data_IF_287268983929
#
_entry.id   IF_287268983929
#
_cell.length_a   1.000
_cell.length_b   1.000
_cell.length_c   1.000
_cell.angle_alpha   90.00
_cell.angle_beta   90.00
_cell.angle_gamma   90.00
#
_symmetry.space_group_name_H-M   'P 1'
#
loop_
_entity.id
_entity.type
_entity.pdbx_description
1 polymer ?
#
# COMPACT_ATOMS: atom_id res chain seq x y z
N UNK A 1 7.05 -12.37 3.88
CA UNK A 1 6.59 -12.03 2.74
C UNK A 1 5.22 -11.09 2.48
N UNK A 2 4.72 -10.70 1.73
CA UNK A 2 3.42 -10.30 1.61
C UNK A 2 2.04 -11.01 1.35
N UNK A 3 1.71 -12.07 1.44
CA UNK A 3 0.90 -13.27 0.87
C UNK A 3 0.13 -12.67 0.01
N UNK A 4 -1.00 -11.53 0.46
CA UNK A 4 -1.97 -10.94 -0.17
C UNK A 4 -1.40 -10.39 -1.48
N UNK A 5 -0.57 -9.62 -1.64
CA UNK A 5 -0.04 -9.37 -3.00
C UNK A 5 0.64 -9.88 -3.84
N UNK A 6 1.24 -10.91 -3.22
CA UNK A 6 1.80 -12.22 -3.95
C UNK A 6 0.47 -12.94 -4.73
N UNK A 7 -0.62 -12.90 -4.06
CA UNK A 7 -1.83 -13.59 -4.60
C UNK A 7 -2.16 -12.91 -5.81
N UNK A 8 -2.06 -11.28 -5.73
CA UNK A 8 -2.75 -10.36 -6.68
C UNK A 8 -1.38 -10.89 -8.10
N UNK A 9 -0.37 -10.54 -7.66
CA UNK A 9 0.76 -11.00 -8.91
C UNK A 9 0.70 -11.95 -9.48
N UNK A 10 0.31 -13.16 -8.58
CA UNK A 10 0.31 -14.51 -9.79
C UNK A 10 -1.21 -14.61 -10.37
N UNK A 11 -2.15 -13.70 -10.08
CA UNK A 11 -2.87 -13.63 -10.73
C UNK A 11 -3.10 -12.98 -12.01
N UNK A 12 -1.41 -12.30 -12.43
CA UNK A 12 -1.82 -11.12 -13.52
C UNK A 12 -2.28 -9.95 -12.92
N UNK A 13 -2.70 -9.66 -11.79
CA UNK A 13 -2.83 -8.42 -11.15
C UNK A 13 -1.67 -7.40 -10.86
N UNK A 14 -1.52 -6.60 -11.17
CA UNK A 14 -0.49 -5.55 -10.89
C UNK A 14 -0.72 -4.44 -10.82
N UNK A 15 -2.17 -3.74 -10.80
CA UNK A 15 -2.11 -2.79 -10.13
C UNK A 15 -3.77 -2.83 -9.32
N UNK A 16 -4.27 -2.77 -8.02
CA UNK A 16 -4.98 -3.23 -7.63
C UNK A 16 -5.99 -1.93 -6.73
N UNK A 17 -7.16 -1.67 -6.49
CA UNK A 17 -8.03 -1.04 -5.83
C UNK A 17 -7.59 -1.24 -4.56
N UNK A 18 -6.75 -0.74 -3.68
CA UNK A 18 -7.07 -1.19 -2.07
C UNK A 18 -7.80 -0.34 -1.26
N UNK A 19 -8.46 -0.62 0.30
CA UNK A 19 -8.65 0.44 1.13
C UNK A 19 -7.74 -0.17 2.62
N UNK A 20 -7.19 0.98 3.21
CA UNK A 20 -6.53 0.78 4.57
C UNK A 20 -6.40 1.95 5.29
N UNK A 21 -5.95 1.36 6.16
CA UNK A 21 -5.82 2.76 7.25
C UNK A 21 -4.29 3.32 7.47
N UNK A 22 -4.59 4.83 7.26
CA UNK A 22 -3.86 5.48 7.33
C UNK A 22 -2.54 5.59 8.75
N UNK A 23 -1.49 5.35 8.93
CA UNK A 23 -1.04 5.00 10.41
C UNK A 23 0.12 6.48 10.42
N UNK A 24 0.73 7.18 9.54
CA UNK A 24 1.95 8.11 9.41
C UNK A 24 2.61 7.74 8.64
N UNK A 25 3.45 8.84 8.05
CA UNK A 25 4.80 8.99 7.45
C UNK A 25 5.67 8.60 8.10
N UNK A 26 6.99 7.69 7.84
CA UNK A 26 8.08 7.64 8.34
C UNK A 26 9.09 8.64 8.01
N UNK A 27 10.21 8.61 8.60
CA UNK A 27 11.42 9.68 8.63
C UNK A 27 11.97 9.81 7.14
N UNK A 28 11.84 8.72 6.39
CA UNK A 28 11.99 8.94 4.74
C UNK A 28 10.81 9.21 3.54
N UNK A 29 10.20 9.71 3.90
CA UNK A 29 8.45 10.25 3.61
C UNK A 29 7.40 8.59 3.25
N UNK A 30 7.94 7.29 3.88
CA UNK A 30 6.85 6.42 3.41
C UNK A 30 5.45 6.88 3.54
N UNK A 31 4.33 6.27 3.27
CA UNK A 31 3.42 6.35 3.79
C UNK A 31 3.49 4.91 4.33
N UNK A 32 3.12 4.86 5.87
CA UNK A 32 2.64 3.75 6.55
C UNK A 32 0.63 3.29 6.52
N UNK A 33 0.95 2.17 6.16
CA UNK A 33 -0.49 1.52 5.90
C UNK A 33 -0.57 0.45 7.08
N UNK A 34 -1.98 0.39 7.28
CA UNK A 34 -2.17 -0.97 8.55
C UNK A 34 -3.98 -1.63 7.76
N UNK A 35 -3.78 -2.30 8.03
CA UNK A 35 -4.97 -3.54 7.61
C UNK A 35 -5.62 -3.18 5.95
N UNK A 36 -4.39 -3.49 5.23
CA UNK A 36 -4.53 -3.02 3.78
C UNK A 36 -5.46 -4.35 3.04
N UNK A 37 -6.93 -4.25 2.61
CA UNK A 37 -7.75 -5.04 2.26
C UNK A 37 -7.67 -5.06 0.66
N UNK A 38 -7.97 -6.45 0.35
CA UNK A 38 -7.95 -6.77 -0.92
C UNK A 38 -8.82 -7.34 -0.90
N UNK A 39 -9.53 -8.20 -2.17
CA UNK A 39 -10.62 -8.98 -2.52
C UNK A 39 -10.36 -10.50 -2.02
N UNK A 40 -8.86 -10.67 -2.03
CA UNK A 40 -8.31 -12.33 -1.87
C UNK A 40 -8.24 -11.94 -0.25
N UNK A 41 -7.79 -11.11 0.69
CA UNK A 41 -7.86 -10.87 2.25
C UNK A 41 -7.19 -9.84 2.25
N UNK A 42 -6.75 -9.86 3.82
CA UNK A 42 -6.00 -8.74 4.27
C UNK A 42 -4.81 -8.47 4.72
N UNK A 43 -3.89 -7.98 4.39
CA UNK A 43 -2.52 -7.33 4.79
C UNK A 43 -1.96 -6.31 5.63
N UNK A 44 -1.99 -7.15 7.00
CA UNK A 44 -1.88 -6.00 8.32
C UNK A 44 -0.84 -4.70 8.25
N UNK A 45 0.04 -5.06 7.40
CA UNK A 45 0.79 -3.84 7.12
C UNK A 45 1.44 -3.23 5.60
N UNK A 46 1.51 -2.54 5.41
CA UNK A 46 2.11 -2.03 4.18
C UNK A 46 2.62 -0.57 4.11
N UNK A 47 4.01 -0.19 3.23
CA UNK A 47 4.32 0.95 2.91
C UNK A 47 3.81 1.24 1.76
N UNK A 48 3.42 2.81 0.89
CA UNK A 48 3.39 3.08 -0.42
C UNK A 48 5.25 3.89 -0.12
N UNK A 49 5.36 3.89 -1.48
CA UNK A 49 7.01 4.62 -1.53
C UNK A 49 6.57 6.07 -1.31
N UNK A 50 8.07 6.65 -1.17
CA UNK A 50 7.90 8.29 -0.58
C UNK A 50 7.13 8.97 -1.43
N UNK A 51 7.12 8.88 -2.53
CA UNK A 51 6.22 9.70 -3.74
C UNK A 51 4.54 9.56 -3.59
N UNK A 52 4.39 9.08 -3.11
CA UNK A 52 2.75 8.52 -3.38
C UNK A 52 2.43 9.53 -1.80
N UNK A 53 2.97 9.42 -0.85
CA UNK A 53 2.95 11.14 -0.07
C UNK A 53 2.26 12.29 -0.75
N UNK A 54 2.80 13.08 -1.69
CA UNK A 54 2.36 13.84 -2.00
C UNK A 54 0.66 13.90 -3.08
N UNK A 55 0.58 12.41 -3.27
CA UNK A 55 -1.01 11.87 -3.91
C UNK A 55 -2.30 11.57 -2.84
N UNK A 56 -1.67 11.83 -1.72
CA UNK A 56 -2.53 11.64 -0.62
C UNK A 56 -3.62 12.75 -0.15
N UNK A 57 -4.56 12.60 -0.02
CA UNK A 57 -5.67 13.65 0.40
C UNK A 57 -5.31 13.77 2.41
N UNK A 58 -6.03 15.77 2.55
CA UNK A 58 -5.35 15.38 3.77
C UNK A 58 -6.10 14.07 4.29
N UNK A 59 -5.08 13.59 5.41
CA UNK A 59 -5.37 12.24 5.99
C UNK A 59 -4.91 12.64 7.29
N UNK A 60 -5.46 12.69 8.66
CA UNK A 60 -4.97 11.86 10.00
C UNK A 60 -4.77 10.39 10.55
N UNK A 61 -4.42 10.37 11.28
CA UNK A 61 -3.77 8.80 11.64
C UNK A 61 -5.17 8.51 11.89
N UNK A 62 -5.27 6.97 11.81
CA UNK A 62 -7.16 6.05 11.98
C UNK A 62 -7.65 6.53 10.86
N UNK A 63 -7.38 7.72 9.66
CA UNK A 63 -8.27 8.01 8.69
C UNK A 63 -8.26 6.30 7.76
N UNK A 64 -9.37 5.56 7.40
CA UNK A 64 -9.66 4.90 6.36
C UNK A 64 -9.28 5.44 4.65
N UNK A 65 -8.27 5.20 4.22
CA UNK A 65 -8.62 5.24 2.76
C UNK A 65 -8.41 4.42 1.74
N UNK A 66 -9.41 5.05 0.84
CA UNK A 66 -9.51 4.01 -0.77
C UNK A 66 -8.26 4.30 -1.90
N UNK A 67 -7.83 3.65 -2.27
CA UNK A 67 -6.79 4.28 -3.53
C UNK A 67 -6.42 2.78 -4.19
N UNK A 68 -5.76 3.69 -5.55
CA UNK A 68 -5.47 2.44 -6.48
C UNK A 68 -3.73 2.52 -6.47
N UNK A 69 -2.79 1.24 -6.63
CA UNK A 69 -1.90 1.14 -6.10
C UNK A 69 -0.91 0.09 -7.45
N UNK A 70 0.15 0.36 -7.50
CA UNK A 70 0.79 -0.48 -8.89
C UNK A 70 1.89 -1.55 -7.26
N UNK A 71 1.35 -2.64 -7.81
CA UNK A 71 2.32 -3.71 -6.75
C UNK A 71 3.59 -3.89 -7.54
N UNK A 72 4.63 -3.90 -6.71
CA UNK A 72 6.37 -3.71 -7.31
C UNK A 72 7.26 -4.74 -6.74
N UNK A 73 6.99 -5.76 -7.44
CA UNK A 73 8.38 -6.38 -6.50
C UNK A 73 9.61 -5.69 -6.46
N UNK A 74 10.43 -5.99 -5.55
CA UNK A 74 11.65 -5.91 -5.18
C UNK A 74 12.12 -6.30 -4.12
N UNK A 75 13.77 -6.51 -4.52
CA UNK A 75 14.51 -7.25 -3.62
C UNK A 75 15.20 -6.15 -2.38
N UNK A 76 15.03 -6.91 -0.75
CA UNK A 76 15.44 -5.88 -0.11
C UNK A 76 16.86 -6.05 0.13
N UNK A 77 17.36 -5.23 1.01
CA UNK A 77 19.22 -5.43 1.51
C UNK A 77 19.21 -6.54 2.06
N UNK A 78 18.91 -7.28 2.43
CA UNK A 78 18.81 -8.36 3.11
C UNK A 78 18.57 -9.70 2.54
N UNK A 79 18.31 -9.40 0.58
CA UNK A 79 18.44 -10.02 -0.17
C UNK A 79 16.84 -11.15 -0.01
N UNK A 80 16.35 -10.75 0.49
CA UNK A 80 14.62 -11.43 0.46
C UNK A 80 14.01 -10.63 -0.56
N UNK A 81 12.97 -11.22 -1.13
CA UNK A 81 11.71 -10.71 -2.55
C UNK A 81 10.87 -10.15 -1.26
N UNK A 82 10.19 -8.64 -1.37
CA UNK A 82 8.87 -8.33 -1.12
C UNK A 82 7.78 -7.86 -2.22
N UNK A 83 7.08 -6.86 -1.83
CA UNK A 83 5.94 -6.27 -2.46
C UNK A 83 6.37 -4.54 -1.99
N UNK A 84 6.22 -3.54 -2.90
CA UNK A 84 6.25 -2.53 -2.80
C UNK A 84 4.60 -2.06 -3.07
N UNK A 85 3.91 -0.89 -2.59
CA UNK A 85 3.06 0.02 -3.28
C UNK A 85 3.52 0.88 -3.77
N UNK A 86 3.28 1.19 -4.96
CA UNK A 86 3.68 2.77 -6.06
C UNK A 86 2.37 3.04 -6.34
N UNK A 87 2.46 3.98 -6.50
CA UNK A 87 1.19 5.43 -6.48
C UNK A 87 -0.02 5.32 -5.68
N UNK A 88 -0.59 6.21 -5.89
CA UNK A 88 -1.95 6.45 -4.49
C UNK A 88 -2.90 7.51 -5.43
N UNK A 89 -3.11 6.85 -6.56
CA UNK A 89 -4.60 7.35 -7.51
C UNK A 89 -5.38 7.47 -6.99
N UNK A 90 -6.31 8.55 -7.24
CA UNK A 90 -7.67 8.53 -6.92
C UNK A 90 -7.46 8.38 -5.10
N UNK A 91 -6.86 8.61 -4.77
CA UNK A 91 -6.79 8.52 -2.59
C UNK A 91 -7.99 9.43 -2.54
N UNK A 92 -8.98 9.07 -1.65
CA UNK A 92 -9.90 9.24 -0.82
C UNK A 92 -10.03 8.30 0.68
N UNK A 93 -10.22 9.78 1.50
CA UNK A 93 -10.48 9.15 3.01
C UNK A 93 -12.23 8.18 2.81
N UNK A 94 -12.36 7.49 3.21
CA UNK A 94 -13.70 6.31 3.39
C UNK A 94 -14.32 6.39 4.98
N UNK A 95 -15.37 6.89 4.93
CA UNK A 95 -16.61 6.57 6.53
C UNK A 95 -16.17 5.26 6.91
#
# INVERSE_FOLDING_TARGET
>A
MKPVFETLLRKGIESAKLEAVFDGVDQHGHVILRDVRTKFGVEHHAWLNYRCTAMLPPVKRGDRIQFWADLQPYKKIDGSRSIRLECAREARVVS
#
